data_IF_860269463941
#
_entry.id   IF_860269463941
#
_cell.length_a   1.000
_cell.length_b   1.000
_cell.length_c   1.000
_cell.angle_alpha   90.00
_cell.angle_beta   90.00
_cell.angle_gamma   90.00
#
_symmetry.space_group_name_H-M   'P 1'
#
loop_
_entity.id
_entity.type
_entity.pdbx_description
1 polymer ?
#
# COMPACT_ATOMS: atom_id res chain seq x y z
N UNK A 1 4.63 -3.77 -13.13
CA UNK A 1 4.78 -2.49 -12.80
C UNK A 1 5.98 -2.60 -11.19
N UNK A 2 7.27 -2.59 -11.58
CA UNK A 2 8.01 -2.93 -10.00
C UNK A 2 9.38 -1.91 -10.48
N UNK A 3 9.37 -0.71 -10.45
CA UNK A 3 10.42 0.49 -10.69
C UNK A 3 11.44 0.45 -9.23
N UNK A 4 12.59 0.28 -10.41
CA UNK A 4 13.56 0.40 -9.14
C UNK A 4 14.07 2.00 -8.57
N UNK A 5 14.88 1.97 -7.69
CA UNK A 5 15.22 3.38 -7.21
C UNK A 5 15.44 4.55 -8.62
N UNK A 6 14.72 5.90 -8.33
CA UNK A 6 14.73 6.59 -9.34
C UNK A 6 16.33 6.51 -9.70
N UNK A 7 16.71 7.54 -11.30
CA UNK A 7 17.60 7.46 -12.03
C UNK A 7 17.83 9.07 -11.24
N UNK A 8 19.17 9.32 -11.48
CA UNK A 8 19.10 11.07 -11.20
C UNK A 8 18.43 12.06 -12.22
N UNK A 9 18.34 11.80 -13.27
CA UNK A 9 17.27 12.37 -14.56
C UNK A 9 15.64 12.50 -13.60
N UNK A 10 15.04 11.15 -13.02
CA UNK A 10 13.82 11.24 -13.16
C UNK A 10 13.60 11.45 -11.42
N UNK A 11 14.84 11.91 -10.68
CA UNK A 11 14.75 12.62 -9.56
C UNK A 11 14.57 14.38 -9.71
N UNK A 12 14.88 14.55 -10.71
CA UNK A 12 14.40 15.81 -11.43
C UNK A 12 13.24 16.68 -12.06
N UNK A 13 12.03 15.22 -12.48
CA UNK A 13 11.50 15.35 -13.22
C UNK A 13 9.63 15.50 -11.53
N UNK A 14 8.97 15.52 -12.73
CA UNK A 14 7.70 15.78 -11.75
C UNK A 14 7.43 14.09 -11.25
N UNK A 15 6.97 14.13 -10.27
CA UNK A 15 7.45 12.87 -8.99
C UNK A 15 6.54 12.07 -9.83
N UNK A 16 5.20 11.75 -10.54
CA UNK A 16 4.12 11.25 -10.62
C UNK A 16 4.36 10.90 -12.25
N UNK A 17 5.60 11.77 -12.82
CA UNK A 17 5.68 11.21 -14.37
C UNK A 17 6.44 9.88 -14.77
N UNK A 18 7.22 9.71 -14.09
CA UNK A 18 7.75 7.65 -14.27
C UNK A 18 6.59 7.26 -14.25
N UNK A 19 5.68 7.44 -13.44
CA UNK A 19 4.49 6.21 -13.31
C UNK A 19 3.37 6.24 -14.25
N UNK A 20 2.86 7.43 -14.70
CA UNK A 20 2.58 8.06 -16.11
C UNK A 20 2.54 7.29 -17.05
N UNK A 21 4.11 6.78 -17.35
CA UNK A 21 4.28 6.12 -18.65
C UNK A 21 3.70 4.84 -18.63
N UNK A 22 3.42 4.53 -17.23
CA UNK A 22 3.05 3.00 -17.18
C UNK A 22 1.30 2.51 -16.60
N UNK A 23 0.24 3.66 -17.09
CA UNK A 23 -1.01 3.92 -16.83
C UNK A 23 -1.02 2.63 -17.42
N UNK A 24 -2.89 1.96 -17.30
CA UNK A 24 -3.47 0.96 -18.44
C UNK A 24 -3.88 1.94 -19.44
N UNK A 25 -4.00 1.31 -20.82
CA UNK A 25 -4.92 1.31 -21.84
C UNK A 25 -6.22 1.08 -21.61
N UNK A 26 -7.38 1.11 -22.44
CA UNK A 26 -8.35 0.40 -22.38
C UNK A 26 -7.95 -1.03 -22.87
N UNK A 27 -8.54 -1.95 -21.24
CA UNK A 27 -8.92 -3.38 -21.57
C UNK A 27 -7.67 -3.99 -20.89
N UNK A 28 -6.48 -2.89 -20.58
CA UNK A 28 -5.36 -3.51 -20.11
C UNK A 28 -5.61 -3.42 -18.21
N UNK A 29 -4.97 -4.33 -17.63
CA UNK A 29 -5.08 -4.68 -16.15
C UNK A 29 -3.44 -4.37 -15.63
N UNK A 30 -3.56 -3.35 -15.45
CA UNK A 30 -1.41 -2.96 -14.67
C UNK A 30 -1.76 -2.94 -13.17
N UNK A 31 -0.69 -4.00 -12.62
CA UNK A 31 -0.20 -4.07 -11.18
C UNK A 31 0.99 -3.26 -10.62
N UNK A 32 0.76 -2.46 -9.77
CA UNK A 32 1.73 -2.06 -9.40
C UNK A 32 2.26 -2.62 -7.58
N UNK A 33 3.25 -3.48 -8.11
CA UNK A 33 4.59 -3.95 -7.23
C UNK A 33 5.63 -2.91 -6.29
N UNK A 34 4.64 -2.05 -5.81
CA UNK A 34 4.77 -0.48 -4.98
C UNK A 34 4.41 0.36 -6.16
N UNK A 35 4.29 1.63 -5.93
CA UNK A 35 3.84 2.61 -6.84
C UNK A 35 4.32 4.24 -6.21
N UNK A 36 3.43 5.07 -6.91
CA UNK A 36 4.21 6.43 -6.09
C UNK A 36 3.80 6.92 -4.85
N UNK A 37 3.31 5.42 -3.95
CA UNK A 37 3.35 5.49 -2.52
C UNK A 37 4.27 5.14 -1.91
N UNK A 38 5.14 5.17 -2.53
CA UNK A 38 6.47 4.75 -1.95
C UNK A 38 6.88 6.64 -1.27
N UNK A 39 6.87 7.38 -1.99
CA UNK A 39 6.75 8.86 -1.03
C UNK A 39 6.05 9.10 0.62
N UNK A 40 4.84 8.22 0.34
CA UNK A 40 3.94 8.52 1.60
C UNK A 40 4.40 7.46 2.69
N UNK A 41 5.18 6.60 2.31
CA UNK A 41 5.89 5.66 3.10
C UNK A 41 7.46 5.53 3.08
N UNK A 42 8.15 4.73 2.23
CA UNK A 42 9.38 4.60 2.50
C UNK A 42 10.44 5.64 2.19
N UNK A 43 10.62 6.68 1.33
CA UNK A 43 10.62 7.98 1.06
C UNK A 43 10.99 8.59 2.17
N UNK A 44 9.84 9.21 3.03
CA UNK A 44 9.94 10.19 4.53
C UNK A 44 10.66 9.56 5.43
N UNK A 45 10.35 7.94 5.75
CA UNK A 45 10.99 7.14 6.93
C UNK A 45 12.60 7.03 6.66
N UNK A 46 12.85 6.56 5.42
CA UNK A 46 14.34 6.39 5.29
C UNK A 46 14.98 7.67 5.13
N UNK A 47 14.44 8.76 4.81
CA UNK A 47 15.00 10.46 4.49
C UNK A 47 15.46 10.75 2.61
N UNK A 48 14.85 9.60 2.00
CA UNK A 48 15.15 9.89 0.25
C UNK A 48 14.52 10.68 -0.01
N UNK A 49 13.20 11.95 0.52
CA UNK A 49 12.26 12.82 0.15
C UNK A 49 12.56 13.79 1.50
N UNK A 50 12.31 15.57 0.80
CA UNK A 50 12.27 16.21 2.22
C UNK A 50 11.15 15.88 2.58
N UNK A 51 10.71 17.05 3.39
CA UNK A 51 9.67 16.89 4.87
C UNK A 51 8.60 17.57 3.85
N UNK A 52 9.22 18.58 3.11
CA UNK A 52 8.05 19.53 1.53
C UNK A 52 7.60 18.87 0.80
N UNK A 53 8.70 17.77 0.15
CA UNK A 53 8.54 16.74 -1.02
C UNK A 53 6.53 15.95 -0.50
N UNK A 54 6.94 15.03 1.07
CA UNK A 54 6.06 14.14 1.62
C UNK A 54 4.82 14.70 1.96
N UNK A 55 4.59 16.04 2.28
CA UNK A 55 3.54 16.78 2.74
C UNK A 55 3.18 17.17 0.90
N UNK A 56 3.55 18.14 -0.01
CA UNK A 56 3.21 18.40 -1.38
C UNK A 56 2.64 17.31 -1.52
N UNK A 57 3.32 15.68 -1.91
CA UNK A 57 2.95 14.42 -1.98
C UNK A 57 1.61 13.95 -1.86
N UNK A 58 1.37 14.16 -0.40
CA UNK A 58 -0.23 13.64 0.19
C UNK A 58 -1.13 14.60 0.12
N UNK A 59 -0.76 16.15 -0.63
CA UNK A 59 -1.33 16.91 -0.91
C UNK A 59 -2.21 16.86 -2.06
N UNK A 60 -1.12 16.07 -3.23
CA UNK A 60 -1.48 16.19 -4.89
C UNK A 60 -1.84 14.42 -5.07
N UNK A 61 -1.84 13.93 -4.32
CA UNK A 61 -1.77 12.25 -4.67
C UNK A 61 -3.31 12.22 -4.72
N UNK A 62 -4.12 12.59 -4.31
CA UNK A 62 -5.73 12.24 -4.73
C UNK A 62 -6.22 13.09 -5.26
N UNK A 63 -5.77 14.39 -6.12
CA UNK A 63 -6.37 14.79 -6.96
C UNK A 63 -5.58 13.82 -8.42
N UNK A 64 -4.35 13.43 -8.10
CA UNK A 64 -3.64 12.83 -9.60
C UNK A 64 -4.69 11.58 -10.00
N UNK A 65 -5.15 10.63 -8.41
CA UNK A 65 -6.29 9.24 -8.90
C UNK A 65 -7.34 10.31 -9.29
N UNK A 66 -7.92 11.29 -8.84
CA UNK A 66 -9.08 11.76 -9.43
C UNK A 66 -9.15 12.18 -10.94
N UNK A 67 -8.11 12.11 -11.22
CA UNK A 67 -7.99 12.60 -12.83
C UNK A 67 -7.83 11.29 -13.57
N UNK A 68 -7.13 10.24 -13.03
CA UNK A 68 -7.23 8.58 -13.56
C UNK A 68 -8.78 8.71 -14.04
N UNK A 69 -9.30 8.60 -12.18
CA UNK A 69 -10.75 8.15 -12.35
C UNK A 69 -12.08 8.75 -13.47
N UNK A 70 -11.56 10.47 -13.13
CA UNK A 70 -12.41 11.08 -14.14
C UNK A 70 -12.25 10.65 -15.82
N UNK A 71 -10.95 9.96 -16.16
CA UNK A 71 -10.48 9.34 -17.25
C UNK A 71 -11.33 7.56 -17.41
N UNK A 72 -11.98 7.09 -16.68
CA UNK A 72 -12.68 5.73 -16.43
C UNK A 72 -11.29 4.59 -15.98
N UNK A 73 -10.52 5.27 -15.49
CA UNK A 73 -9.44 4.43 -14.67
C UNK A 73 -9.43 4.09 -13.90
N UNK A 74 -10.69 2.39 -13.71
CA UNK A 74 -10.42 1.85 -12.45
C UNK A 74 -9.28 1.37 -11.39
N UNK A 75 -8.93 2.26 -10.09
CA UNK A 75 -8.09 2.22 -9.28
C UNK A 75 -8.10 1.19 -7.73
N UNK A 76 -7.56 0.88 -7.65
CA UNK A 76 -7.68 -0.68 -6.65
C UNK A 76 -6.01 -0.16 -5.71
N UNK A 77 -6.34 0.07 -4.72
CA UNK A 77 -5.01 0.51 -3.30
C UNK A 77 -5.40 -0.83 -2.88
N UNK A 78 -4.35 -1.69 -2.17
CA UNK A 78 -4.22 -2.37 -0.87
C UNK A 78 -2.80 -2.02 -0.30
N UNK A 79 -3.36 -2.09 0.98
CA UNK A 79 -2.21 -2.43 2.20
C UNK A 79 -1.88 -3.49 2.60
N UNK A 80 -0.80 -4.22 2.52
CA UNK A 80 -0.80 -5.26 2.91
C UNK A 80 -0.39 -5.04 4.32
N UNK A 81 -1.36 -5.27 5.25
CA UNK A 81 -0.77 -5.36 6.78
C UNK A 81 -0.03 -6.77 7.44
N UNK A 82 1.11 -6.66 8.03
CA UNK A 82 1.78 -7.78 8.39
C UNK A 82 1.67 -7.36 9.65
N UNK A 83 1.42 -7.97 11.01
CA UNK A 83 1.82 -8.21 12.46
C UNK A 83 3.53 -8.20 13.19
N UNK A 84 3.98 -7.38 13.68
CA UNK A 84 5.25 -6.97 13.50
C UNK A 84 6.04 -8.38 14.18
N UNK A 85 5.13 -9.23 14.81
CA UNK A 85 6.03 -10.65 15.08
C UNK A 85 6.18 -11.58 14.17
N UNK A 86 4.93 -11.56 12.92
CA UNK A 86 4.98 -12.47 11.74
C UNK A 86 6.40 -11.53 11.03
N UNK A 87 6.41 -10.07 10.62
CA UNK A 87 7.18 -9.63 10.48
C UNK A 87 8.78 -10.13 10.41
N UNK A 88 8.77 -9.92 11.61
CA UNK A 88 10.37 -10.43 12.48
C UNK A 88 10.12 -11.94 12.14
N UNK A 89 9.43 -12.72 12.18
CA UNK A 89 9.34 -14.67 11.57
C UNK A 89 9.93 -14.82 10.66
N UNK A 90 9.73 -13.54 9.67
CA UNK A 90 9.42 -13.97 7.85
C UNK A 90 11.29 -13.41 7.42
N UNK A 91 11.57 -12.40 8.68
CA UNK A 91 12.50 -12.07 7.95
C UNK A 91 13.92 -13.13 8.79
N UNK A 92 13.73 -13.20 9.69
CA UNK A 92 14.59 -14.80 10.21
C UNK A 92 14.59 -15.93 9.27
N UNK A 93 13.42 -16.14 8.93
CA UNK A 93 12.98 -17.09 7.49
C UNK A 93 14.16 -17.10 6.71
N UNK A 94 14.00 -15.77 5.96
CA UNK A 94 14.86 -15.28 4.65
C UNK A 94 15.79 -15.40 5.11
N UNK A 95 16.80 -15.48 6.35
CA UNK A 95 18.58 -15.52 6.44
C UNK A 95 18.70 -16.89 6.25
N UNK A 96 17.77 -18.25 6.89
CA UNK A 96 18.03 -19.40 6.65
C UNK A 96 17.67 -19.70 5.46
N UNK A 97 16.53 -19.77 4.59
CA UNK A 97 16.38 -19.96 3.96
C UNK A 97 16.99 -19.72 1.87
N UNK A 98 17.85 -20.66 1.22
CA UNK A 98 18.72 -19.91 0.68
C UNK A 98 18.06 -19.44 -0.89
N UNK A 99 16.26 -20.25 -0.69
CA UNK A 99 15.37 -19.68 -2.29
C UNK A 99 14.68 -18.15 -1.68
N UNK A 100 15.39 -17.53 -0.47
CA UNK A 100 14.64 -16.22 -0.26
C UNK A 100 15.89 -15.32 -0.01
N UNK A 101 17.26 -15.64 -0.08
CA UNK A 101 17.82 -15.02 0.72
C UNK A 101 18.05 -13.35 -0.07
N UNK A 102 17.73 -13.38 -1.48
CA UNK A 102 18.15 -12.28 -2.33
C UNK A 102 16.74 -11.36 -1.94
N UNK A 103 15.67 -11.94 -1.24
CA UNK A 103 14.75 -10.61 -0.63
C UNK A 103 15.19 -10.10 0.45
N UNK A 104 16.01 -9.99 0.95
CA UNK A 104 16.64 -9.26 2.01
C UNK A 104 17.12 -7.91 0.96
N UNK A 105 16.76 -6.62 1.64
CA UNK A 105 17.82 -5.50 1.55
C UNK A 105 17.95 -4.72 2.90
N UNK A 106 18.73 -4.17 3.16
CA UNK A 106 19.21 -3.34 3.94
C UNK A 106 18.37 -2.11 4.37
N UNK A 107 17.47 -1.33 3.94
CA UNK A 107 16.36 -0.78 3.99
C UNK A 107 15.23 -2.31 4.83
N UNK A 108 15.11 -3.31 4.58
CA UNK A 108 14.33 -4.56 5.34
C UNK A 108 14.69 -4.12 6.64
N UNK A 109 16.16 -4.81 6.70
CA UNK A 109 16.69 -4.59 8.26
C UNK A 109 16.19 -3.70 9.26
N UNK A 110 16.57 -2.41 8.67
CA UNK A 110 16.41 -1.04 9.46
C UNK A 110 14.78 -1.03 9.75
N UNK A 111 14.10 -1.48 8.63
CA UNK A 111 12.53 -0.91 9.13
C UNK A 111 11.86 -1.84 10.29
N UNK A 112 12.27 -2.93 10.48
CA UNK A 112 11.82 -2.76 12.29
C UNK A 112 11.80 -2.22 13.59
N UNK A 113 13.64 -1.91 13.05
CA UNK A 113 13.70 -0.51 14.28
C UNK A 113 12.58 1.05 14.14
N UNK A 114 12.23 0.91 12.50
CA UNK A 114 11.78 2.15 12.41
C UNK A 114 10.26 1.82 12.55
N UNK A 115 9.27 0.86 13.02
CA UNK A 115 8.28 0.31 13.04
C UNK A 115 7.29 1.24 13.62
N UNK A 116 7.43 2.11 14.23
CA UNK A 116 6.90 3.48 15.10
C UNK A 116 6.45 4.49 13.94
N UNK A 117 8.09 4.79 13.17
CA UNK A 117 7.73 5.81 12.20
C UNK A 117 7.09 5.73 10.95
N UNK A 118 6.92 4.29 10.42
CA UNK A 118 6.12 3.86 9.38
C UNK A 118 4.46 3.57 9.77
N UNK A 119 4.53 3.30 11.20
CA UNK A 119 3.23 3.08 11.81
C UNK A 119 2.29 4.76 11.58
N UNK A 120 3.15 5.25 11.52
CA UNK A 120 2.72 7.10 11.76
C UNK A 120 2.80 7.51 9.86
N UNK A 121 3.33 7.16 9.16
CA UNK A 121 3.48 7.43 7.61
C UNK A 121 2.52 6.18 7.11
N UNK A 122 2.00 5.30 7.40
CA UNK A 122 0.39 4.43 6.89
C UNK A 122 -0.43 5.75 7.56
N UNK A 123 -0.39 6.11 8.86
CA UNK A 123 -1.68 6.93 9.19
C UNK A 123 -1.83 8.18 8.12
N UNK A 124 -0.76 8.96 8.14
CA UNK A 124 -1.06 9.79 7.53
C UNK A 124 -0.84 9.67 5.84
N UNK A 125 -0.40 8.92 5.32
CA UNK A 125 -1.37 8.15 3.67
C UNK A 125 -2.73 7.91 3.92
N UNK A 126 -2.77 7.20 4.70
CA UNK A 126 -4.20 6.75 4.57
C UNK A 126 -5.42 8.14 5.09
N UNK A 127 -5.08 9.07 5.99
CA UNK A 127 -5.94 9.96 6.07
C UNK A 127 -5.64 11.05 4.92
N UNK A 128 -4.67 11.71 4.41
CA UNK A 128 -4.68 11.77 3.20
C UNK A 128 -5.50 11.72 1.68
N UNK A 129 -5.42 10.07 1.89
CA UNK A 129 -5.65 9.76 0.40
C UNK A 129 -6.76 8.42 0.66
N UNK A 130 -7.17 8.25 1.39
CA UNK A 130 -8.27 7.62 1.26
C UNK A 130 -10.08 8.23 0.92
N UNK A 131 -10.04 8.00 -0.44
CA UNK A 131 -11.42 9.12 -0.55
C UNK A 131 -12.33 7.94 -1.30
N UNK A 132 -13.45 8.34 -1.26
CA UNK A 132 -14.76 7.79 -2.11
C UNK A 132 -14.41 7.25 -3.26
N UNK A 133 -13.61 7.96 -3.94
CA UNK A 133 -13.32 7.49 -5.37
C UNK A 133 -12.24 6.22 -5.14
N UNK A 134 -11.31 6.51 -4.44
CA UNK A 134 -9.98 6.13 -4.79
C UNK A 134 -10.00 5.29 -3.26
N UNK A 135 -10.74 4.62 -2.83
CA UNK A 135 -10.68 4.21 -1.12
C UNK A 135 -9.42 2.71 -0.93
N UNK A 136 -8.81 3.24 0.08
CA UNK A 136 -7.96 2.34 0.44
C UNK A 136 -8.56 0.88 1.42
N UNK A 137 -8.05 -0.15 0.71
CA UNK A 137 -8.45 -1.33 1.38
C UNK A 137 -7.20 -2.38 1.83
N UNK A 138 -7.13 -2.11 3.65
CA UNK A 138 -6.36 -3.24 4.17
C UNK A 138 -6.69 -4.49 4.13
N UNK A 139 -5.44 -5.22 3.92
CA UNK A 139 -5.52 -6.59 4.04
C UNK A 139 -4.47 -7.28 4.69
N UNK A 140 -5.00 -7.68 6.05
CA UNK A 140 -4.40 -8.85 7.13
C UNK A 140 -3.77 -9.84 6.23
N UNK A 141 -1.95 -9.43 6.45
CA UNK A 141 -1.83 -10.49 5.61
C UNK A 141 -0.30 -11.59 6.18
N UNK A 142 -0.98 -11.61 7.54
CA UNK A 142 -0.22 -13.05 8.42
C UNK A 142 -0.32 -14.11 7.94
N UNK A 143 -1.52 -14.45 7.54
CA UNK A 143 -1.79 -15.64 6.40
C UNK A 143 -1.83 -14.93 4.58
N UNK A 144 -0.46 -15.92 4.56
CA UNK A 144 -0.70 -15.38 2.92
C UNK A 144 -1.71 -15.80 1.87
N UNK A 145 -2.40 -17.02 2.09
CA UNK A 145 -2.73 -17.87 1.46
C UNK A 145 -4.14 -16.88 1.31
N UNK A 146 -4.46 -16.55 2.38
CA UNK A 146 -5.69 -16.15 2.58
C UNK A 146 -5.81 -14.42 2.34
N UNK A 147 -4.93 -14.08 2.69
CA UNK A 147 -4.87 -12.28 2.17
C UNK A 147 -4.94 -12.63 0.40
N UNK A 148 -4.38 -13.50 -0.34
CA UNK A 148 -4.47 -13.80 -1.79
C UNK A 148 -5.47 -13.79 -2.45
N UNK A 149 -6.40 -14.45 -1.46
CA UNK A 149 -7.81 -15.12 -2.13
C UNK A 149 -8.84 -13.61 -1.65
N UNK A 150 -8.63 -13.40 -0.77
CA UNK A 150 -9.63 -12.29 -0.20
C UNK A 150 -9.55 -11.10 -1.06
N UNK A 151 -7.96 -10.73 -1.61
CA UNK A 151 -7.44 -9.52 -2.81
C UNK A 151 -8.16 -9.75 -3.48
N UNK A 152 -8.28 -10.98 -4.26
CA UNK A 152 -8.98 -11.13 -5.60
C UNK A 152 -10.23 -11.09 -5.08
N UNK A 153 -10.68 -11.76 -4.41
CA UNK A 153 -12.16 -11.15 -3.64
C UNK A 153 -12.70 -10.26 -3.86
N UNK A 154 -12.07 -9.23 -3.69
CA UNK A 154 -12.32 -7.65 -3.48
C UNK A 154 -12.21 -6.99 -4.60
N UNK A 155 -11.43 -7.81 -5.83
CA UNK A 155 -11.22 -7.01 -7.21
C UNK A 155 -12.68 -7.42 -7.71
N UNK A 156 -12.62 -9.11 -7.66
CA UNK A 156 -13.75 -9.68 -8.63
C UNK A 156 -15.19 -9.22 -7.75
N UNK A 157 -15.49 -8.54 -7.03
CA UNK A 157 -16.47 -7.84 -6.32
C UNK A 157 -16.80 -6.63 -6.95
N UNK A 158 -15.61 -5.55 -7.25
CA UNK A 158 -16.39 -4.29 -8.10
C UNK A 158 -16.52 -4.26 -8.97
N UNK A 159 -16.38 -5.46 -10.08
CA UNK A 159 -16.60 -5.78 -11.67
C UNK A 159 -17.76 -6.68 -12.11
N UNK A 160 -18.66 -6.29 -12.94
CA UNK A 160 -20.05 -6.87 -13.43
C UNK A 160 -19.33 -7.44 -14.40
N UNK A 161 -19.13 -8.91 -14.94
CA UNK A 161 -18.51 -9.25 -15.86
C UNK A 161 -19.35 -10.87 -16.54
N UNK A 162 -18.96 -11.32 -17.31
CA UNK A 162 -19.75 -12.29 -17.69
C UNK A 162 -19.60 -13.69 -16.47
N UNK A 163 -21.09 -14.50 -16.62
CA UNK A 163 -20.49 -16.12 -15.82
C UNK A 163 -19.73 -15.06 -14.41
N UNK A 164 -20.49 -14.34 -13.91
CA UNK A 164 -19.85 -14.39 -12.45
C UNK A 164 -19.92 -15.32 -11.30
N UNK A 165 -19.09 -15.21 -10.75
CA UNK A 165 -19.69 -16.40 -9.51
C UNK A 165 -20.44 -15.82 -8.52
N UNK A 166 -20.93 -16.63 -7.86
CA UNK A 166 -22.36 -16.67 -7.22
C UNK A 166 -21.43 -15.91 -6.30
N UNK A 167 -22.02 -14.75 -5.40
CA UNK A 167 -21.73 -14.04 -4.11
C UNK A 167 -21.70 -14.50 -3.18
N UNK A 168 -22.03 -15.12 -2.76
CA UNK A 168 -21.43 -15.98 -1.78
C UNK A 168 -20.24 -16.68 -1.40
N UNK A 169 -19.55 -16.96 -2.79
CA UNK A 169 -18.11 -17.46 -2.64
C UNK A 169 -17.34 -16.19 -3.35
N UNK A 170 -17.66 -15.01 -3.54
CA UNK A 170 -16.99 -14.21 -3.56
C UNK A 170 -17.10 -13.15 -2.40
N UNK A 171 -17.65 -13.91 -1.81
CA UNK A 171 -17.74 -12.77 0.39
C UNK A 171 -16.39 -12.68 0.65
N UNK A 172 -16.04 -11.57 0.63
CA UNK A 172 -14.29 -11.44 1.47
C UNK A 172 -14.44 -11.81 3.14
N UNK A 173 -13.71 -12.23 3.49
CA UNK A 173 -13.28 -12.16 5.10
C UNK A 173 -13.10 -10.94 5.80
N UNK A 174 -14.27 -10.61 6.70
CA UNK A 174 -14.27 -9.04 7.57
C UNK A 174 -13.09 -8.81 8.11
N UNK A 175 -12.43 -10.04 8.68
CA UNK A 175 -11.36 -9.88 9.34
C UNK A 175 -9.85 -9.52 8.54
N UNK A 176 -9.91 -10.22 7.48
CA UNK A 176 -8.82 -9.71 6.56
C UNK A 176 -8.91 -8.63 5.71
N UNK A 177 -9.79 -8.51 5.04
CA UNK A 177 -10.21 -7.65 4.11
C UNK A 177 -10.84 -6.18 5.02
N UNK A 178 -10.10 -5.52 5.49
CA UNK A 178 -10.23 -3.93 6.52
C UNK A 178 -10.66 -2.77 5.44
N UNK A 179 -11.87 -2.12 5.70
CA UNK A 179 -12.32 -0.66 5.02
C UNK A 179 -10.71 0.18 5.63
N UNK A 180 -10.35 1.03 5.10
CA UNK A 180 -9.33 2.30 5.60
C UNK A 180 -9.65 3.01 6.29
N UNK A 181 -11.25 3.51 6.82
CA UNK A 181 -11.75 4.29 7.72
C UNK A 181 -11.84 3.54 9.39
N UNK A 182 -11.90 2.19 8.96
CA UNK A 182 -12.06 1.02 10.33
C UNK A 182 -10.76 1.44 10.72
N UNK A 183 -9.35 1.17 9.85
CA UNK A 183 -8.15 1.04 10.23
C UNK A 183 -7.27 2.08 10.68
N UNK A 184 -8.13 3.52 10.14
CA UNK A 184 -7.53 4.66 10.82
C UNK A 184 -8.57 4.64 12.29
N UNK A 185 -9.68 4.24 12.62
CA UNK A 185 -10.31 4.25 13.81
C UNK A 185 -9.48 3.50 15.01
N UNK A 186 -9.10 1.65 14.40
CA UNK A 186 -8.16 1.35 15.31
C UNK A 186 -6.50 2.23 15.10
N UNK A 187 -6.10 2.88 14.55
CA UNK A 187 -4.97 2.98 14.58
C UNK A 187 -4.73 4.76 15.40
N UNK A 188 -6.10 5.52 15.34
CA UNK A 188 -5.79 6.33 16.29
C UNK A 188 -6.10 5.89 17.70
N UNK A 189 -6.96 5.07 18.12
CA UNK A 189 -7.13 4.18 19.45
C UNK A 189 -5.82 3.88 19.96
N UNK A 190 -5.20 3.07 19.66
CA UNK A 190 -3.45 2.29 19.78
C UNK A 190 -2.54 3.36 19.86
N UNK A 191 -2.43 4.36 19.21
CA UNK A 191 -1.85 6.24 19.41
C UNK A 191 -1.93 6.64 20.73
N UNK A 192 -3.52 6.62 20.73
CA UNK A 192 -3.77 7.27 22.04
C UNK A 192 -3.64 6.54 23.09
N UNK A 193 -3.57 5.40 23.41
CA UNK A 193 -3.40 4.45 24.50
C UNK A 193 -1.53 4.34 24.90
N UNK A 194 -1.14 4.41 23.54
CA UNK A 194 0.34 4.62 23.86
C UNK A 194 0.75 6.21 24.05
N UNK A 195 0.16 7.03 24.09
CA UNK A 195 0.65 8.25 24.48
C UNK A 195 -0.02 8.25 26.09
N UNK A 196 -0.88 7.60 26.84
CA UNK A 196 -1.36 7.67 28.33
C UNK A 196 -0.55 7.07 28.90
N UNK A 197 -0.16 5.95 28.29
CA UNK A 197 0.95 4.89 28.54
C UNK A 197 2.80 5.58 28.92
N UNK A 198 2.78 6.37 28.23
CA UNK A 198 4.32 7.07 28.51
C UNK A 198 4.20 8.10 28.65
#
# INVERSE_FOLDING_TARGET
VALDKPSDIEKTQWYFQRYVQHLPAAGEIVLFDRSWYNRAGVEPVMGFCTQEEHKEFLHEVPEFEKMLINSDVQIFKFYFSVSKDEQKRRFEQRRTDPLKQYKLSPVDEKSQGLWDKYTIAKYSMLLASHTDHAPWTIIRSDNKKKARINTIKHILNHFDYPDKIEKKKLKADDDIRIPADKEIKIMETEMTLKKTKS
#
